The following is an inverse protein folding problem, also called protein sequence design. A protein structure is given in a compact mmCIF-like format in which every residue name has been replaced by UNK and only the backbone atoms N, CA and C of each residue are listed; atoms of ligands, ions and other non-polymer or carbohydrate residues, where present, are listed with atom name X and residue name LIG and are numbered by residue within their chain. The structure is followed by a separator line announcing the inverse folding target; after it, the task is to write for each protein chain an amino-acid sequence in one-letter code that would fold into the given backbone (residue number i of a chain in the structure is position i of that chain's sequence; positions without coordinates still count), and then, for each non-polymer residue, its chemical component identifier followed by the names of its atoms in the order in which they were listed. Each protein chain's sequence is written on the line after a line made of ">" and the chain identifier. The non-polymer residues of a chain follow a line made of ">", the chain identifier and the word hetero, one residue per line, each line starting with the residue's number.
data_IF_167700519238
#
_entry.id   IF_167700519238
#
_cell.length_a   1.000
_cell.length_b   1.000
_cell.length_c   1.000
_cell.angle_alpha   90.00
_cell.angle_beta   90.00
_cell.angle_gamma   90.00
#
_symmetry.space_group_name_H-M   'P 1'
#
loop_
_entity.id
_entity.type
_entity.pdbx_description
1 polymer ?
#
# COMPACT_ATOMS: atom_id res chain seq x y z
N UNK A 1 -22.44 -0.99 14.55
CA UNK A 1 -22.42 -1.57 15.99
C UNK A 1 -21.10 -2.36 15.64
N UNK A 2 -19.86 -2.54 14.46
CA UNK A 2 -18.90 -3.30 14.51
C UNK A 2 -17.71 -2.15 15.06
N UNK A 3 -17.72 -1.08 14.73
CA UNK A 3 -15.88 -0.59 14.93
C UNK A 3 -15.99 -0.09 16.37
N UNK A 4 -16.61 0.20 17.52
CA UNK A 4 -16.87 0.45 18.41
C UNK A 4 -16.49 -1.11 18.98
N UNK A 5 -16.98 -1.79 18.86
CA UNK A 5 -16.25 -3.52 19.32
C UNK A 5 -15.28 -3.91 19.28
N UNK A 6 -14.82 -3.31 17.55
CA UNK A 6 -13.59 -3.58 17.30
C UNK A 6 -12.49 -3.21 18.74
N UNK A 7 -12.67 -1.74 18.71
CA UNK A 7 -12.09 -0.81 19.36
C UNK A 7 -11.78 -1.37 21.24
N UNK A 8 -13.34 -1.91 21.48
CA UNK A 8 -13.09 -2.06 23.00
C UNK A 8 -12.21 -3.52 22.84
N UNK A 9 -12.67 -4.22 21.95
CA UNK A 9 -12.24 -5.63 21.74
C UNK A 9 -10.47 -5.50 21.90
N UNK A 10 -10.00 -4.56 21.11
CA UNK A 10 -8.44 -4.38 21.25
C UNK A 10 -8.01 -3.86 22.35
N UNK A 11 -8.71 -2.92 23.15
CA UNK A 11 -8.32 -2.56 24.36
C UNK A 11 -8.83 -3.97 25.79
N UNK A 12 -9.53 -4.65 25.37
CA UNK A 12 -9.56 -5.65 26.72
C UNK A 12 -8.49 -6.63 26.67
N UNK A 13 -8.41 -6.69 25.03
CA UNK A 13 -7.38 -7.50 24.54
C UNK A 13 -5.62 -7.04 25.39
N UNK A 14 -5.54 -6.18 25.46
CA UNK A 14 -4.51 -5.15 25.67
C UNK A 14 -4.40 -5.22 27.38
N UNK A 15 -5.90 -4.91 27.44
CA UNK A 15 -5.95 -5.52 29.00
C UNK A 15 -5.78 -6.45 29.92
N UNK A 16 -5.54 -7.42 29.32
CA UNK A 16 -5.76 -8.98 29.57
C UNK A 16 -4.32 -9.64 29.39
N UNK A 17 -3.17 -8.73 28.89
CA UNK A 17 -1.77 -9.32 28.84
C UNK A 17 -1.82 -9.56 27.17
N UNK A 18 -2.60 -9.78 26.47
CA UNK A 18 -2.57 -10.14 24.87
C UNK A 18 -1.57 -9.15 24.27
N UNK A 19 -0.42 -9.63 23.60
CA UNK A 19 0.90 -8.75 22.73
C UNK A 19 -0.56 -7.76 21.79
N UNK A 20 -0.07 -6.90 21.60
CA UNK A 20 -0.83 -5.42 21.06
C UNK A 20 -0.94 -5.68 19.26
N UNK A 21 -0.18 -6.05 18.84
CA UNK A 21 -0.15 -6.64 17.75
C UNK A 21 -0.86 -7.97 17.34
N UNK A 22 -0.74 -8.67 17.59
CA UNK A 22 -2.14 -10.09 17.68
C UNK A 22 -3.48 -9.17 17.87
N UNK A 23 -3.88 -8.64 19.34
CA UNK A 23 -4.88 -7.73 19.51
C UNK A 23 -5.42 -6.77 18.23
N UNK A 24 -4.60 -6.21 17.66
CA UNK A 24 -5.10 -5.41 16.49
C UNK A 24 -5.18 -5.90 15.14
N UNK A 25 -4.78 -6.99 15.20
CA UNK A 25 -5.14 -8.14 13.98
C UNK A 25 -6.61 -8.49 13.89
N UNK A 26 -6.90 -9.11 15.44
CA UNK A 26 -8.13 -9.43 15.61
C UNK A 26 -9.20 -8.24 15.77
N UNK A 27 -9.04 -7.03 16.09
CA UNK A 27 -9.59 -6.07 15.64
C UNK A 27 -10.15 -5.44 14.66
N UNK A 28 -8.79 -5.82 13.42
CA UNK A 28 -8.93 -5.85 12.10
C UNK A 28 -9.77 -6.90 11.88
N UNK A 29 -9.87 -7.74 11.96
CA UNK A 29 -10.94 -8.81 11.73
C UNK A 29 -12.20 -8.65 11.68
N UNK A 30 -12.62 -7.78 12.54
CA UNK A 30 -14.38 -7.63 13.74
C UNK A 30 -14.22 -6.21 12.94
N UNK A 31 -13.28 -5.59 12.25
CA UNK A 31 -14.03 -4.20 11.44
C UNK A 31 -14.23 -4.35 10.16
N UNK A 32 -15.87 -3.64 10.24
CA UNK A 32 -16.85 -4.04 8.79
C UNK A 32 -16.96 -2.55 8.14
N UNK A 33 -16.02 -1.52 8.31
CA UNK A 33 -16.23 -0.21 7.57
C UNK A 33 -15.44 0.22 6.15
N UNK A 34 -15.85 -0.13 5.24
CA UNK A 34 -15.10 0.42 4.12
C UNK A 34 -13.95 1.56 4.23
N UNK A 35 -14.73 2.61 4.67
CA UNK A 35 -14.18 4.11 4.31
C UNK A 35 -14.90 4.74 5.79
N UNK A 36 -14.49 5.88 6.21
CA UNK A 36 -14.61 6.62 6.70
C UNK A 36 -14.50 7.92 7.20
N UNK A 37 -14.59 8.94 7.96
CA UNK A 37 -13.91 10.30 8.05
C UNK A 37 -13.99 10.54 9.85
N UNK A 38 -12.38 10.51 10.02
CA UNK A 38 -12.24 10.39 11.55
C UNK A 38 -11.53 11.50 11.32
N UNK A 39 -11.89 12.50 12.49
CA UNK A 39 -10.74 13.95 12.92
C UNK A 39 -10.28 14.74 11.58
N UNK A 40 -11.27 14.92 10.71
CA UNK A 40 -11.36 15.95 9.32
C UNK A 40 -10.72 15.19 8.25
N UNK A 41 -10.13 14.12 8.77
CA UNK A 41 -9.02 13.18 7.49
C UNK A 41 -10.14 11.93 6.64
N UNK A 42 -10.33 11.91 5.70
CA UNK A 42 -10.91 10.46 4.69
C UNK A 42 -10.15 8.81 4.72
N UNK A 43 -10.77 8.40 5.26
CA UNK A 43 -9.65 6.96 5.27
C UNK A 43 -10.64 6.23 4.66
N UNK A 44 -9.92 5.46 3.59
CA UNK A 44 -10.90 4.76 2.40
C UNK A 44 -9.60 3.28 2.64
N UNK A 45 -10.09 2.17 3.21
CA UNK A 45 -9.57 0.75 3.78
C UNK A 45 -9.79 0.10 2.42
N UNK A 46 -10.76 -0.07 1.94
CA UNK A 46 -11.38 -1.22 0.72
C UNK A 46 -11.23 -0.38 -0.39
N UNK A 47 -10.22 -0.34 -1.06
CA UNK A 47 -10.20 0.39 -2.68
C UNK A 47 -11.18 -0.36 -3.47
N UNK A 48 -11.89 0.25 -4.23
CA UNK A 48 -12.95 -0.14 -5.02
C UNK A 48 -13.56 -1.53 -4.92
N UNK A 49 -13.34 -1.14 -3.32
CA UNK A 49 -14.88 -2.93 -2.59
C UNK A 49 -13.55 -3.99 -3.01
N UNK A 50 -12.37 -4.24 -3.08
CA UNK A 50 -11.47 -5.07 -3.41
C UNK A 50 -10.24 -5.64 -2.97
N UNK A 51 -9.56 -3.95 -2.85
CA UNK A 51 -8.53 -4.04 -2.17
C UNK A 51 -8.15 -3.39 -0.70
N UNK A 52 -7.94 -4.26 0.21
CA UNK A 52 -7.57 -3.63 1.60
C UNK A 52 -6.74 -3.44 1.81
N UNK A 53 -6.62 -2.03 2.26
CA UNK A 53 -5.10 -1.30 2.75
C UNK A 53 -5.13 -1.72 4.71
N UNK A 54 -4.71 -2.89 4.79
CA UNK A 54 -5.34 -3.19 6.47
C UNK A 54 -4.22 -1.91 7.24
N UNK A 55 -3.16 -1.97 6.77
CA UNK A 55 -1.88 -0.91 7.79
C UNK A 55 -2.50 0.72 7.36
N UNK A 56 -3.55 0.86 6.61
CA UNK A 56 -4.27 2.11 7.13
C UNK A 56 -5.45 1.92 8.24
N UNK A 57 -5.58 0.93 7.65
CA UNK A 57 -6.72 0.61 8.92
C UNK A 57 -6.50 0.37 10.46
N UNK A 58 -5.41 -0.30 10.57
CA UNK A 58 -4.08 -0.21 11.91
C UNK A 58 -3.64 1.06 12.26
N UNK A 59 -2.86 1.72 10.90
CA UNK A 59 -2.83 3.47 11.71
C UNK A 59 -4.30 4.00 12.34
N UNK A 60 -5.67 4.01 11.75
CA UNK A 60 -6.73 4.29 12.45
C UNK A 60 -6.39 3.85 13.80
N UNK A 61 -6.78 2.62 14.04
CA UNK A 61 -7.33 1.48 15.17
C UNK A 61 -6.52 2.06 15.94
N UNK A 62 -4.96 2.01 15.65
CA UNK A 62 -3.91 2.31 16.70
C UNK A 62 -4.24 4.29 17.41
N UNK A 63 -5.00 4.35 16.77
CA UNK A 63 -4.95 6.11 17.32
C UNK A 63 -5.68 6.02 18.68
N UNK A 64 -6.48 4.91 18.90
CA UNK A 64 -7.20 4.55 19.97
C UNK A 64 -7.10 4.30 21.43
N UNK A 65 -5.42 3.44 21.25
CA UNK A 65 -4.90 2.69 21.72
C UNK A 65 -3.53 3.24 22.10
N UNK A 66 -2.96 3.98 21.50
CA UNK A 66 -1.49 4.96 21.42
C UNK A 66 -0.76 5.12 22.41
N UNK A 67 -1.61 5.11 23.99
CA UNK A 67 -1.17 5.22 25.39
C UNK A 67 -0.40 3.89 25.56
N UNK A 68 -0.96 3.28 25.17
CA UNK A 68 -1.34 1.48 25.40
C UNK A 68 0.00 0.85 24.59
N UNK A 69 0.30 1.59 23.73
CA UNK A 69 1.47 0.68 22.80
C UNK A 69 2.64 1.01 23.02
N UNK A 70 4.22 0.44 22.35
CA UNK A 70 5.04 1.13 22.12
C UNK A 70 4.98 2.03 21.10
N UNK A 71 5.45 3.01 20.74
CA UNK A 71 5.38 4.09 19.68
C UNK A 71 6.41 3.67 18.86
N UNK A 72 7.94 3.13 19.43
CA UNK A 72 8.52 2.91 18.31
C UNK A 72 8.14 1.65 17.45
N UNK A 73 7.57 0.69 17.81
CA UNK A 73 6.97 -0.65 17.32
C UNK A 73 6.32 -0.14 16.14
N UNK A 74 4.93 0.91 16.71
CA UNK A 74 3.70 1.46 16.10
C UNK A 74 4.70 1.84 14.52
N UNK A 75 5.50 2.99 14.74
CA UNK A 75 6.55 3.35 14.01
C UNK A 75 7.08 2.18 12.94
N UNK A 76 7.76 1.19 13.48
CA UNK A 76 7.81 0.69 12.84
C UNK A 76 7.26 -0.48 11.69
N UNK A 77 6.13 -0.84 12.19
CA UNK A 77 4.78 -1.24 11.77
C UNK A 77 4.36 -0.11 10.36
N UNK A 78 3.96 0.50 10.91
CA UNK A 78 3.48 1.73 10.00
C UNK A 78 4.32 2.26 8.57
N UNK A 79 5.42 2.59 8.95
CA UNK A 79 6.24 3.21 7.88
C UNK A 79 6.86 2.19 7.31
N UNK A 80 7.63 1.00 8.06
CA UNK A 80 8.72 0.15 7.35
C UNK A 80 8.25 -1.46 7.21
N UNK A 81 6.49 -1.86 7.23
CA UNK A 81 6.02 -2.82 7.55
C UNK A 81 6.64 -3.86 8.43
N UNK A 82 7.68 -3.56 9.49
CA UNK A 82 8.33 -3.98 10.49
C UNK A 82 7.37 -4.57 11.52
N UNK A 83 6.85 -5.88 11.47
CA UNK A 83 5.92 -6.86 12.71
C UNK A 83 6.72 -7.00 13.80
N UNK A 84 5.80 -6.67 14.96
CA UNK A 84 6.81 -6.61 16.31
C UNK A 84 6.95 -7.81 16.54
N UNK A 85 6.24 -8.93 16.10
CA UNK A 85 6.59 -10.37 16.11
C UNK A 85 6.33 -11.14 15.24
N UNK A 86 6.87 -12.11 15.10
CA UNK A 86 6.70 -12.95 13.88
C UNK A 86 5.54 -13.54 13.88
N UNK A 87 5.25 -13.56 12.52
CA UNK A 87 3.95 -14.22 12.64
C UNK A 87 3.86 -14.97 11.31
N UNK A 88 3.39 -16.00 11.42
CA UNK A 88 3.11 -17.19 9.73
C UNK A 88 1.78 -16.58 8.98
N UNK A 89 1.86 -17.15 7.96
CA UNK A 89 1.13 -16.19 6.97
C UNK A 89 -0.28 -16.88 7.32
N UNK A 90 -0.78 -18.24 7.78
CA UNK A 90 -2.17 -18.45 8.26
C UNK A 90 -2.42 -18.16 9.69
N UNK A 91 -1.52 -17.97 10.53
CA UNK A 91 -2.04 -17.35 11.74
C UNK A 91 -2.55 -15.60 10.93
N UNK A 92 -1.59 -15.21 10.31
CA UNK A 92 -1.92 -13.39 10.01
C UNK A 92 -3.66 -13.65 9.32
N UNK A 93 -3.68 -14.79 8.22
CA UNK A 93 -5.22 -14.95 7.26
C UNK A 93 -6.32 -15.20 8.32
N UNK A 94 -5.88 -16.32 9.57
CA UNK A 94 -6.76 -16.40 10.28
C UNK A 94 -7.31 -15.01 11.36
N UNK A 95 -6.41 -14.53 12.11
CA UNK A 95 -6.88 -13.05 12.68
C UNK A 95 -7.66 -12.38 11.78
N UNK A 96 -7.53 -11.74 10.80
CA UNK A 96 -7.85 -10.86 9.86
C UNK A 96 -8.85 -11.72 9.24
N UNK A 97 -9.17 -12.66 9.17
CA UNK A 97 -10.55 -13.23 8.34
C UNK A 97 -9.84 -13.78 6.70
N UNK A 98 -10.05 -14.47 6.17
CA UNK A 98 -10.07 -15.14 4.76
C UNK A 98 -10.37 -14.00 3.80
N UNK A 99 -11.99 -12.97 3.91
CA UNK A 99 -12.11 -12.47 2.76
C UNK A 99 -11.09 -10.73 2.74
N UNK A 100 -10.61 -10.47 4.28
CA UNK A 100 -9.79 -9.59 3.90
C UNK A 100 -8.22 -9.60 3.88
N UNK A 101 -7.95 -11.14 4.08
CA UNK A 101 -6.45 -11.35 3.70
C UNK A 101 -6.90 -11.96 1.95
N UNK A 102 -7.80 -11.89 1.38
CA UNK A 102 -7.89 -11.64 -0.13
C UNK A 102 -8.11 -10.63 -0.55
N UNK A 103 -8.28 -9.69 -0.01
CA UNK A 103 -8.66 -8.30 -0.20
C UNK A 103 -6.79 -7.70 -0.31
N UNK A 104 -6.36 -8.19 0.89
CA UNK A 104 -5.18 -7.48 0.77
C UNK A 104 -4.46 -8.29 -0.04
N UNK A 105 -4.45 -9.16 -0.17
CA UNK A 105 -3.88 -9.18 -1.64
C UNK A 105 -3.64 -8.84 -2.75
N UNK A 106 -5.20 -8.49 -2.82
CA UNK A 106 -5.33 -7.18 -4.11
C UNK A 106 -4.49 -5.82 -3.57
N UNK A 107 -4.74 -5.60 -2.71
CA UNK A 107 -4.32 -4.27 -2.44
C UNK A 107 -2.50 -4.52 -2.63
N UNK A 108 -1.85 -6.14 -1.95
CA UNK A 108 -0.25 -6.09 -2.37
C UNK A 108 -0.08 -5.78 -3.83
N UNK A 109 -0.53 -6.59 -4.72
CA UNK A 109 -0.24 -6.92 -5.94
C UNK A 109 -0.58 -5.88 -6.96
N UNK A 110 -2.06 -5.02 -6.53
CA UNK A 110 -2.58 -4.17 -7.27
C UNK A 110 -2.10 -2.66 -7.22
N UNK A 111 -1.41 -2.18 -5.92
CA UNK A 111 -1.29 -1.29 -5.48
C UNK A 111 0.30 -1.07 -4.96
N UNK A 112 0.94 -1.85 -4.13
CA UNK A 112 1.90 -2.26 -4.07
C UNK A 112 3.02 -2.41 -5.30
N UNK A 113 3.14 -3.34 -5.67
CA UNK A 113 3.47 -4.21 -6.48
C UNK A 113 3.42 -2.78 -7.76
N UNK A 114 2.55 -2.94 -7.74
CA UNK A 114 1.99 -1.53 -9.34
C UNK A 114 2.91 -0.37 -9.32
N UNK A 115 3.04 0.18 -7.97
CA UNK A 115 4.02 0.96 -7.55
C UNK A 115 5.36 0.87 -7.80
N UNK A 116 5.93 -0.31 -7.50
CA UNK A 116 7.14 -1.00 -7.42
C UNK A 116 7.79 -1.22 -8.97
N UNK A 117 6.53 -1.41 -9.93
CA UNK A 117 7.17 -1.55 -11.16
C UNK A 117 6.89 0.23 -11.72
N UNK A 118 5.81 0.55 -11.36
CA UNK A 118 6.52 2.13 -11.84
C UNK A 118 7.93 2.71 -11.27
N UNK A 119 8.03 2.26 -10.10
CA UNK A 119 9.77 2.92 -9.74
C UNK A 119 10.58 2.06 -10.15
N UNK A 120 10.50 0.97 -10.83
CA UNK A 120 11.50 -0.04 -11.45
C UNK A 120 11.34 0.94 -12.88
N UNK A 121 10.20 1.09 -13.84
CA UNK A 121 10.66 1.90 -15.19
C UNK A 121 10.90 2.85 -14.90
N UNK A 122 10.98 3.88 -14.15
CA UNK A 122 11.29 5.51 -14.14
C UNK A 122 12.80 5.34 -13.42
N UNK A 123 12.85 4.45 -12.86
CA UNK A 123 14.93 4.41 -12.67
C UNK A 123 15.50 3.87 -13.65
N UNK A 124 14.39 2.80 -15.01
CA UNK A 124 15.41 2.52 -15.71
C UNK A 124 15.32 3.27 -16.72
N UNK A 125 14.69 4.39 -16.86
CA UNK A 125 13.98 5.63 -17.97
C UNK A 125 15.09 6.78 -17.75
N UNK A 126 15.56 6.53 -16.24
CA UNK A 126 16.72 8.10 -15.92
C UNK A 126 17.60 7.32 -16.30
N UNK A 127 18.05 5.90 -16.10
CA UNK A 127 19.38 5.50 -16.82
C UNK A 127 20.04 5.40 -17.93
N UNK A 128 18.78 5.39 -18.82
CA UNK A 128 19.10 5.48 -20.39
C UNK A 128 19.23 7.04 -20.62
N UNK A 129 18.59 8.12 -19.90
CA UNK A 129 18.43 9.01 -20.12
C UNK A 129 20.30 10.33 -19.82
N UNK A 130 20.41 9.32 -18.83
CA UNK A 130 21.57 9.31 -18.58
C UNK A 130 22.95 9.21 -19.28
N UNK A 131 22.57 7.97 -19.82
CA UNK A 131 23.67 7.41 -21.14
C UNK A 131 23.50 7.92 -22.32
N UNK A 132 22.56 9.33 -22.53
CA UNK A 132 22.33 9.85 -23.78
C UNK A 132 22.61 11.55 -23.63
N UNK A 133 22.81 12.08 -22.39
CA UNK A 133 23.53 12.80 -22.24
C UNK A 133 22.19 14.41 -22.38
N UNK A 134 20.79 13.33 -22.07
CA UNK A 134 19.27 14.33 -22.43
C UNK A 134 19.20 14.88 -21.31
N UNK A 135 18.83 16.08 -20.92
CA UNK A 135 18.43 17.02 -19.15
C UNK A 135 16.92 17.24 -19.31
N UNK A 136 16.35 16.80 -20.03
CA UNK A 136 14.87 16.32 -19.59
C UNK A 136 14.42 15.80 -18.47
N UNK A 137 14.19 16.05 -17.48
CA UNK A 137 13.70 15.71 -16.51
C UNK A 137 12.26 15.69 -16.03
N UNK A 138 11.72 16.42 -16.78
CA UNK A 138 10.27 16.25 -16.45
C UNK A 138 9.48 15.29 -17.06
N UNK A 139 10.16 14.38 -17.83
CA UNK A 139 9.22 13.26 -18.65
C UNK A 139 9.39 11.89 -17.86
N UNK A 140 10.14 11.74 -16.96
CA UNK A 140 10.27 10.30 -16.60
C UNK A 140 9.44 9.80 -16.42
N UNK A 141 8.41 10.08 -15.29
CA UNK A 141 6.90 9.34 -15.64
C UNK A 141 6.18 9.22 -16.09
N UNK A 142 5.77 10.21 -17.57
CA UNK A 142 5.25 9.63 -18.59
C UNK A 142 5.60 8.65 -19.27
N UNK A 143 6.91 8.70 -19.42
CA UNK A 143 8.05 7.39 -20.24
C UNK A 143 8.07 6.06 -19.82
N UNK A 144 7.73 6.45 -18.29
CA UNK A 144 7.48 5.05 -17.86
C UNK A 144 6.02 4.62 -18.09
N UNK A 145 4.96 5.58 -17.56
CA UNK A 145 3.57 5.26 -17.94
C UNK A 145 3.21 4.64 -19.51
N UNK A 146 3.99 5.18 -20.13
CA UNK A 146 4.16 4.88 -21.71
C UNK A 146 4.55 3.52 -22.01
N UNK A 147 5.85 3.11 -21.20
CA UNK A 147 6.86 2.06 -21.16
C UNK A 147 5.47 0.51 -20.86
N UNK A 148 5.16 1.14 -19.80
CA UNK A 148 4.00 -0.20 -19.10
C UNK A 148 2.82 -0.43 -19.86
N UNK A 149 2.05 1.05 -19.80
CA UNK A 149 0.84 0.74 -19.91
C UNK A 149 0.60 1.38 -21.89
N UNK A 150 1.09 1.33 -22.86
CA UNK A 150 1.60 1.85 -23.78
C UNK A 150 0.40 3.09 -23.94
N UNK A 151 0.47 3.99 -22.80
CA UNK A 151 -0.01 5.34 -22.91
C UNK A 151 0.21 6.02 -21.95
N UNK A 152 0.63 7.56 -21.70
CA UNK A 152 0.95 8.76 -20.93
C UNK A 152 -0.21 8.37 -19.62
N UNK A 153 0.70 8.87 -18.87
CA UNK A 153 0.19 8.63 -17.28
C UNK A 153 -1.21 9.98 -17.16
N UNK A 154 -1.28 11.15 -18.30
CA UNK A 154 -2.25 12.15 -18.08
C UNK A 154 -3.68 11.32 -19.28
N UNK A 155 -3.29 10.43 -20.27
CA UNK A 155 -3.81 9.60 -20.63
C UNK A 155 -5.28 8.91 -19.95
N UNK A 156 -4.40 8.40 -19.09
CA UNK A 156 -4.91 6.97 -18.31
C UNK A 156 -5.93 7.77 -16.92
N UNK A 157 -4.69 8.76 -16.49
CA UNK A 157 -5.86 9.72 -15.42
C UNK A 157 -7.14 10.23 -16.03
N UNK A 158 -7.27 11.00 -17.46
CA UNK A 158 -8.87 11.09 -18.30
C UNK A 158 -9.34 9.93 -18.20
N UNK A 159 -9.02 8.61 -18.74
CA UNK A 159 -9.69 7.60 -18.90
C UNK A 159 -10.37 6.72 -17.00
N UNK A 160 -8.96 7.08 -16.19
CA UNK A 160 -9.47 6.92 -15.00
C UNK A 160 -10.93 7.25 -14.31
N UNK A 161 -10.97 8.99 -14.63
CA UNK A 161 -11.85 9.87 -14.34
C UNK A 161 -13.39 9.57 -14.94
N UNK A 162 -12.88 9.51 -16.53
CA UNK A 162 -13.98 9.30 -16.93
C UNK A 162 -15.01 8.14 -16.52
N UNK A 163 -14.59 7.09 -16.27
CA UNK A 163 -15.12 5.72 -16.34
C UNK A 163 -15.40 5.89 -14.64
N UNK A 164 -15.25 6.97 -14.05
CA UNK A 164 -15.18 7.13 -12.44
C UNK A 164 -16.47 7.97 -12.07
N UNK A 165 -17.27 8.96 -13.15
CA UNK A 165 -17.81 9.73 -13.49
C UNK A 165 -17.51 10.97 -12.47
N UNK A 166 -16.00 11.25 -12.62
CA UNK A 166 -15.66 12.20 -11.62
C UNK A 166 -14.91 13.58 -12.21
N UNK A 167 -15.37 14.62 -11.43
CA UNK A 167 -15.08 16.07 -12.20
C UNK A 167 -13.36 16.31 -12.40
N UNK A 168 -12.93 16.79 -13.47
CA UNK A 168 -11.17 16.83 -13.40
C UNK A 168 -10.91 18.12 -12.46
N UNK A 169 -10.18 17.33 -11.34
CA UNK A 169 -10.01 18.26 -10.18
C UNK A 169 -8.75 18.52 -10.63
N UNK A 170 -7.72 19.51 -10.24
CA UNK A 170 -5.95 19.82 -10.51
C UNK A 170 -4.98 18.77 -9.25
N UNK A 171 -5.51 18.57 -8.02
CA UNK A 171 -5.33 17.62 -7.43
C UNK A 171 -5.93 16.25 -7.27
N UNK A 172 -4.82 15.15 -6.43
CA UNK A 172 -5.71 13.63 -6.28
C UNK A 172 -5.08 13.96 -4.72
N UNK A 173 -5.79 13.39 -3.42
CA UNK A 173 -5.71 12.96 -2.50
C UNK A 173 -4.74 11.63 -2.61
N UNK A 174 -4.39 11.52 -1.53
CA UNK A 174 -3.38 10.20 -1.08
C UNK A 174 -4.24 8.90 -1.50
N UNK A 175 -5.60 8.89 -0.86
CA UNK A 175 -6.34 7.71 -1.27
C UNK A 175 -6.63 8.15 -2.97
N UNK A 176 -7.17 8.94 -3.51
CA UNK A 176 -6.81 8.91 -5.06
C UNK A 176 -5.94 8.14 -5.83
N UNK A 177 -5.03 8.42 -5.51
CA UNK A 177 -3.45 8.20 -6.11
C UNK A 177 -4.08 6.52 -5.80
N UNK A 178 -3.78 6.10 -4.78
CA UNK A 178 -3.56 4.30 -4.64
C UNK A 178 -5.19 3.48 -5.34
N UNK A 179 -6.02 4.72 -5.28
CA UNK A 179 -7.07 4.18 -6.36
C UNK A 179 -6.87 3.87 -7.31
N UNK A 180 -5.98 5.45 -8.43
CA UNK A 180 -5.78 5.31 -9.58
C UNK A 180 -4.86 4.09 -9.75
N UNK A 181 -3.80 4.13 -8.92
CA UNK A 181 -2.69 2.57 -8.78
C UNK A 181 -3.50 0.93 -9.25
N UNK A 182 -4.25 1.20 -8.39
CA UNK A 182 -5.64 0.19 -8.01
C UNK A 182 -5.81 0.11 -9.67
N UNK A 183 -6.61 0.95 -10.27
CA UNK A 183 -7.24 0.88 -11.81
C UNK A 183 -6.12 0.66 -12.81
N UNK A 184 -4.96 0.89 -12.81
CA UNK A 184 -3.72 0.83 -13.70
C UNK A 184 -3.47 -0.85 -13.57
N UNK A 185 -3.26 -1.27 -12.39
CA UNK A 185 -2.97 -2.55 -12.58
C UNK A 185 -4.01 -3.19 -13.08
N UNK A 186 -5.36 -3.12 -12.83
CA UNK A 186 -6.76 -3.40 -13.78
C UNK A 186 -6.54 -3.34 -15.28
N UNK A 187 -6.52 -2.27 -15.27
CA UNK A 187 -6.18 -1.69 -16.77
C UNK A 187 -4.51 -2.62 -17.12
N UNK A 188 -3.53 -2.73 -17.03
CA UNK A 188 -2.40 -3.83 -17.26
C UNK A 188 -2.96 -5.28 -17.54
N UNK A 189 -3.92 -5.70 -16.66
CA UNK A 189 -4.20 -6.81 -16.73
C UNK A 189 -5.58 -7.31 -17.71
N UNK A 190 -6.10 -6.32 -18.09
CA UNK A 190 -7.08 -6.07 -19.37
C UNK A 190 -6.52 -5.95 -20.52
N UNK A 191 -5.40 -5.06 -20.85
CA UNK A 191 -4.93 -4.80 -21.77
C UNK A 191 -3.17 -5.17 -22.24
N UNK A 192 -2.68 -5.82 -21.07
CA UNK A 192 -1.49 -6.55 -21.81
C UNK A 192 -1.66 -8.08 -21.77
N UNK A 193 -0.59 -8.53 -22.73
CA UNK A 193 -0.64 -9.93 -22.70
C UNK A 193 -0.31 -10.75 -21.64
N UNK A 194 -0.70 -12.09 -21.19
CA UNK A 194 -0.10 -12.48 -20.10
C UNK A 194 1.29 -12.85 -19.48
N UNK A 195 2.31 -12.95 -20.44
CA UNK A 195 3.57 -13.00 -20.34
C UNK A 195 4.40 -11.56 -19.94
N UNK A 196 4.03 -10.23 -21.24
CA UNK A 196 4.05 -9.32 -20.21
C UNK A 196 3.56 -8.80 -18.86
N UNK A 197 2.57 -9.11 -18.36
CA UNK A 197 2.04 -9.24 -17.18
C UNK A 197 2.83 -9.58 -15.94
N UNK A 198 3.06 -11.03 -16.31
CA UNK A 198 4.37 -11.59 -15.28
C UNK A 198 5.36 -11.82 -15.39
N UNK A 199 6.26 -11.18 -16.15
CA UNK A 199 7.43 -10.28 -16.48
C UNK A 199 7.42 -9.28 -15.62
N UNK A 200 6.50 -8.29 -15.59
CA UNK A 200 6.54 -6.96 -15.09
C UNK A 200 6.19 -7.12 -13.51
N UNK A 201 5.28 -8.33 -13.18
CA UNK A 201 5.25 -8.06 -12.13
C UNK A 201 6.69 -9.33 -10.99
N UNK A 202 7.08 -9.87 -11.78
CA UNK A 202 8.54 -10.80 -11.40
C UNK A 202 9.29 -9.18 -11.38
N UNK A 203 9.49 -8.42 -12.68
CA UNK A 203 9.99 -7.02 -12.10
C UNK A 203 10.10 -5.96 -11.09
N UNK A 204 9.25 -6.06 -10.53
CA UNK A 204 8.47 -5.01 -9.84
C UNK A 204 8.75 -5.78 -8.64
N UNK A 205 8.50 -7.06 -8.06
CA UNK A 205 8.79 -8.05 -7.10
C UNK A 205 10.23 -7.94 -6.76
N UNK A 206 11.50 -7.86 -7.27
CA UNK A 206 12.94 -7.92 -7.47
C UNK A 206 12.99 -6.49 -6.84
N UNK A 207 12.21 -5.43 -7.62
CA UNK A 207 11.96 -4.22 -7.10
C UNK A 207 12.15 -3.72 -5.69
N UNK A 208 10.73 -4.06 -5.16
CA UNK A 208 10.55 -4.26 -3.79
C UNK A 208 11.25 -4.88 -3.12
N UNK A 209 11.85 -5.81 -3.16
CA UNK A 209 12.68 -6.59 -2.43
C UNK A 209 14.04 -6.14 -2.47
N UNK A 210 14.24 -5.52 -3.58
CA UNK A 210 15.53 -4.48 -3.32
C UNK A 210 15.32 -2.71 -2.18
N UNK A 211 14.39 -2.43 -2.45
CA UNK A 211 14.15 -1.30 -1.38
C UNK A 211 13.72 -1.80 -0.39
N UNK A 212 13.72 -3.06 -0.09
CA UNK A 212 13.26 -3.32 1.73
C UNK A 212 14.83 -3.91 1.85
N UNK A 213 15.75 -4.26 1.39
CA UNK A 213 16.98 -4.82 1.62
C UNK A 213 17.62 -3.20 2.38
N UNK A 214 17.50 -2.45 1.29
CA UNK A 214 17.97 -0.80 1.27
C UNK A 214 17.68 -0.02 2.41
N UNK A 215 16.54 -0.38 2.72
CA UNK A 215 15.47 -0.29 4.33
C UNK A 215 16.14 -0.63 5.81
N UNK A 216 16.33 -1.91 5.51
CA UNK A 216 16.95 -2.61 6.37
C UNK A 216 18.56 -2.34 6.50
N UNK A 217 19.33 -1.70 5.47
CA UNK A 217 20.54 -1.31 5.45
C UNK A 217 20.93 -0.06 6.13
N UNK A 218 19.68 1.07 5.61
CA UNK A 218 20.15 2.32 6.25
C UNK A 218 20.11 2.40 7.70
N UNK A 219 18.97 1.27 8.23
CA UNK A 219 19.06 1.55 9.66
C UNK A 219 20.36 0.60 10.19
N UNK A 220 21.05 -0.37 9.69
CA UNK A 220 22.27 -0.85 10.87
C UNK A 220 23.01 0.22 10.63
N UNK A 221 23.49 1.54 9.52
CA UNK A 221 24.21 2.27 9.41
C UNK A 221 23.68 3.87 10.22
N UNK A 222 22.23 4.00 11.04
CA UNK A 222 22.17 4.58 11.89
C UNK A 222 21.72 4.52 13.05
N UNK A 223 22.07 2.72 13.35
CA UNK A 223 21.76 2.27 14.81
C UNK A 223 23.75 1.92 15.17
N UNK A 224 24.40 2.67 15.23
CA UNK A 224 25.84 2.27 15.16
C UNK A 224 26.31 3.68 16.13
N UNK A 225 26.20 4.26 17.49
CA UNK A 225 26.81 4.96 18.39
C UNK A 225 28.28 5.14 17.75
N UNK A 226 28.28 6.55 17.39
CA UNK A 226 29.64 7.02 17.52
C UNK A 226 30.42 6.86 18.61
#
# INVERSE_FOLDING_TARGET
>A
MGQNAAIDHLKQAIAQGKHWYIALLEAIGLWNTAEETHNGRYYRYLIAGEAFDWLLLAERICQEVKDLIPEEELVELLFFGKTPIELDKEEFCRLIGDAKYLAHLNYFYGVTVEEALLLAAEEETRKEQRVRAFNENDHLSEAAYQRIYGATMTELLQKFRQEKGRPQRRSMGLADVKEFTYWLFKYRLKECDKARVASDTQKALKELQRQWNLKAHRRSAVGKPI
#
